data_IF_862070288674
#
_entry.id   IF_862070288674
#
_cell.length_a   1.000
_cell.length_b   1.000
_cell.length_c   1.000
_cell.angle_alpha   90.00
_cell.angle_beta   90.00
_cell.angle_gamma   90.00
#
_symmetry.space_group_name_H-M   'P 1'
#
loop_
_entity.id
_entity.type
_entity.pdbx_description
1 polymer ?
#
# COMPACT_ATOMS: atom_id res chain seq x y z
N UNK A 1 -7.13 22.13 12.67
CA UNK A 1 -6.05 21.85 11.54
C UNK A 1 -6.58 20.25 11.01
N UNK A 2 -6.60 20.69 9.16
CA UNK A 2 -6.58 18.65 8.93
C UNK A 2 -5.56 18.62 8.93
N UNK A 3 -5.15 17.05 8.97
CA UNK A 3 -4.07 16.40 8.91
C UNK A 3 -3.50 16.75 7.54
N UNK A 4 -2.47 16.65 7.08
CA UNK A 4 -1.88 16.31 6.03
C UNK A 4 -1.27 15.06 5.98
N UNK A 5 -1.81 14.47 4.96
CA UNK A 5 -1.55 13.21 4.73
C UNK A 5 0.56 13.12 4.52
N UNK A 6 0.28 11.96 5.50
CA UNK A 6 2.30 11.55 4.90
C UNK A 6 2.43 11.15 4.33
N UNK A 7 3.03 11.25 3.36
CA UNK A 7 3.76 10.49 2.25
C UNK A 7 5.13 9.48 2.74
N UNK A 8 5.06 8.29 2.66
CA UNK A 8 5.75 7.40 2.52
C UNK A 8 7.26 7.35 2.11
N UNK A 9 7.70 8.28 2.10
CA UNK A 9 9.31 8.32 1.53
C UNK A 9 10.40 9.21 1.99
N UNK A 10 11.62 8.79 1.88
CA UNK A 10 12.75 9.41 2.42
C UNK A 10 12.80 11.09 2.67
N UNK A 11 12.73 11.83 3.54
CA UNK A 11 12.88 12.45 4.23
C UNK A 11 14.14 13.47 4.39
N UNK A 12 14.00 13.99 2.64
CA UNK A 12 15.96 14.54 2.50
C UNK A 12 16.31 15.68 3.52
N UNK A 13 15.11 16.42 4.12
CA UNK A 13 16.06 17.56 5.21
C UNK A 13 16.31 16.23 6.70
N UNK A 14 17.73 16.95 6.69
CA UNK A 14 17.93 16.23 8.18
C UNK A 14 17.32 16.77 9.39
N UNK A 15 17.27 18.40 9.40
CA UNK A 15 16.23 18.97 10.80
C UNK A 15 14.84 18.41 10.91
N UNK A 16 14.07 18.36 9.70
CA UNK A 16 13.06 17.55 9.65
C UNK A 16 12.86 16.27 9.62
N UNK A 17 13.70 15.08 9.37
CA UNK A 17 14.19 13.70 9.71
C UNK A 17 13.86 13.57 10.81
N UNK A 18 15.13 14.40 11.68
CA UNK A 18 15.68 14.41 12.98
C UNK A 18 14.21 14.30 13.80
N UNK A 19 13.30 15.32 13.42
CA UNK A 19 12.42 15.84 14.51
C UNK A 19 11.29 14.85 14.06
N UNK A 20 11.27 14.19 12.38
CA UNK A 20 10.04 13.13 12.27
C UNK A 20 10.30 11.80 13.26
N UNK A 21 11.57 11.58 13.01
CA UNK A 21 12.19 10.77 13.77
C UNK A 21 11.56 10.15 15.02
N UNK A 22 12.20 11.47 16.25
CA UNK A 22 12.14 11.22 17.49
C UNK A 22 10.39 11.58 17.38
N UNK A 23 9.03 12.10 16.72
CA UNK A 23 7.98 11.79 17.36
C UNK A 23 7.38 10.46 16.66
N UNK A 24 8.06 9.68 15.45
CA UNK A 24 7.70 8.47 15.16
C UNK A 24 7.83 7.62 16.26
N UNK A 25 9.45 7.74 16.68
CA UNK A 25 9.78 6.67 17.93
C UNK A 25 9.10 6.56 18.58
N UNK A 26 8.67 7.72 19.11
CA UNK A 26 8.00 7.85 20.43
C UNK A 26 6.05 7.42 20.20
N UNK A 27 5.98 7.48 19.14
CA UNK A 27 4.50 6.94 18.56
C UNK A 27 4.50 5.52 18.84
N UNK A 28 5.67 4.91 18.39
CA UNK A 28 6.20 3.44 17.79
C UNK A 28 6.22 2.66 19.53
N UNK A 29 7.06 3.08 20.40
CA UNK A 29 7.18 2.76 21.60
C UNK A 29 6.01 2.27 22.57
N UNK A 30 5.38 3.84 22.81
CA UNK A 30 4.00 3.96 23.07
C UNK A 30 3.19 2.61 22.34
N UNK A 31 2.79 2.45 20.94
CA UNK A 31 2.32 1.10 20.64
C UNK A 31 2.59 0.41 20.63
N UNK A 32 4.17 -0.51 21.23
CA UNK A 32 4.59 -1.40 21.75
C UNK A 32 4.46 -1.80 22.67
N UNK A 33 4.18 -0.60 23.99
CA UNK A 33 3.97 -0.67 25.64
C UNK A 33 2.41 -1.05 24.79
N UNK A 34 1.62 -0.71 24.22
CA UNK A 34 -0.11 -0.83 24.37
C UNK A 34 -0.12 -3.06 24.09
N UNK A 35 0.66 -2.72 22.71
CA UNK A 35 0.65 -4.40 22.49
C UNK A 35 1.06 -5.28 23.45
N UNK A 36 1.77 -4.98 24.04
CA UNK A 36 3.11 -6.18 25.42
C UNK A 36 1.74 -6.38 26.01
N UNK A 37 1.12 -5.57 26.84
CA UNK A 37 -0.06 -5.33 27.55
C UNK A 37 -0.85 -6.07 27.14
N UNK A 38 -1.34 -5.71 26.10
CA UNK A 38 -3.06 -5.63 25.56
C UNK A 38 -2.87 -7.82 24.91
N UNK A 39 -2.24 -7.79 24.39
CA UNK A 39 -2.07 -9.21 23.91
C UNK A 39 -1.16 -10.08 24.84
N UNK A 40 -0.83 -9.66 25.84
CA UNK A 40 0.03 -10.59 27.08
C UNK A 40 1.57 -11.44 25.86
N UNK A 41 2.18 -10.41 25.06
CA UNK A 41 3.26 -10.65 24.35
C UNK A 41 4.63 -10.21 24.93
N UNK A 42 5.93 -11.01 24.52
CA UNK A 42 7.17 -10.82 24.81
C UNK A 42 7.70 -9.85 23.20
N UNK A 43 7.65 -8.75 23.75
CA UNK A 43 8.03 -7.79 22.31
C UNK A 43 9.30 -6.86 23.14
N UNK A 44 9.90 -6.65 21.84
CA UNK A 44 10.96 -5.74 21.78
C UNK A 44 11.17 -5.10 20.67
N UNK A 45 12.35 -3.78 20.73
CA UNK A 45 12.31 -3.14 19.29
C UNK A 45 14.03 -2.46 19.37
N UNK A 46 14.60 -2.39 18.69
CA UNK A 46 15.89 -2.16 18.43
C UNK A 46 15.99 -1.03 17.72
N UNK A 47 16.12 0.31 17.68
CA UNK A 47 15.98 1.16 16.83
C UNK A 47 17.22 1.93 16.45
N UNK A 48 17.70 1.86 15.15
CA UNK A 48 18.87 2.52 15.01
C UNK A 48 18.63 3.66 14.28
N UNK A 49 19.28 4.55 14.20
CA UNK A 49 19.35 6.48 14.13
C UNK A 49 20.67 6.98 13.33
N UNK A 50 20.84 7.11 12.18
CA UNK A 50 21.77 7.88 11.30
C UNK A 50 22.56 9.31 12.26
N UNK A 51 20.88 9.43 13.87
CA UNK A 51 21.50 11.24 14.22
C UNK A 51 22.12 10.57 15.81
N UNK A 52 22.24 8.78 16.22
CA UNK A 52 22.55 8.63 17.21
C UNK A 52 24.10 7.79 16.93
N UNK A 53 25.12 7.69 17.76
CA UNK A 53 25.83 6.81 17.44
C UNK A 53 25.65 5.07 18.37
N UNK A 54 24.76 4.97 19.00
CA UNK A 54 23.82 4.13 19.65
C UNK A 54 22.56 3.67 19.14
N UNK A 55 21.79 2.31 18.89
CA UNK A 55 20.75 1.95 18.54
C UNK A 55 19.80 2.50 20.00
N UNK A 56 18.98 2.83 19.95
CA UNK A 56 17.93 2.62 21.12
C UNK A 56 17.22 1.64 21.49
N UNK A 57 16.78 1.37 22.92
CA UNK A 57 16.19 -0.19 23.04
C UNK A 57 14.89 0.05 23.65
N UNK A 58 14.15 -0.79 23.57
CA UNK A 58 12.71 -0.89 23.75
C UNK A 58 12.58 -2.30 24.16
N UNK A 59 12.07 -2.68 25.35
CA UNK A 59 11.91 -1.95 26.94
C UNK A 59 13.64 -1.05 27.50
N UNK A 60 13.85 -0.69 27.91
CA UNK A 60 15.33 -0.26 28.19
C UNK A 60 16.28 -1.14 29.16
N UNK A 61 15.78 -2.17 29.47
CA UNK A 61 16.17 -3.29 30.50
C UNK A 61 16.68 -4.43 30.00
N UNK A 62 17.18 -5.53 31.00
CA UNK A 62 17.64 -6.97 30.51
C UNK A 62 16.34 -7.63 29.54
N UNK A 63 15.41 -7.47 29.49
CA UNK A 63 13.98 -8.10 28.96
C UNK A 63 14.30 -8.51 27.41
N UNK A 64 15.01 -7.87 27.16
CA UNK A 64 15.08 -7.70 25.68
C UNK A 64 16.31 -8.56 25.29
N UNK A 65 17.37 -8.61 26.09
CA UNK A 65 17.81 -10.01 25.85
C UNK A 65 17.67 -11.27 25.42
N UNK A 66 16.46 -11.65 26.74
CA UNK A 66 15.52 -13.11 26.77
C UNK A 66 14.88 -12.64 25.42
N UNK A 67 14.36 -11.99 25.67
CA UNK A 67 13.63 -12.01 24.12
C UNK A 67 14.00 -12.33 22.71
N UNK A 68 15.13 -11.60 22.60
CA UNK A 68 16.06 -11.67 21.13
C UNK A 68 16.46 -13.30 21.55
N UNK A 69 17.16 -13.98 22.67
CA UNK A 69 17.27 -14.87 23.06
C UNK A 69 16.39 -16.41 22.58
N UNK A 70 15.25 -15.91 23.24
CA UNK A 70 14.04 -16.71 22.89
C UNK A 70 13.94 -16.81 21.17
N UNK A 71 14.19 -16.41 20.42
CA UNK A 71 13.77 -15.60 19.42
C UNK A 71 14.58 -16.70 18.40
N UNK A 72 16.05 -16.56 18.67
CA UNK A 72 17.35 -17.35 18.13
C UNK A 72 16.97 -18.87 18.55
N UNK A 73 16.55 -19.15 19.06
CA UNK A 73 15.88 -20.98 19.82
C UNK A 73 15.12 -21.33 18.83
N UNK A 74 14.38 -20.55 18.06
CA UNK A 74 13.24 -20.92 17.34
C UNK A 74 13.37 -21.64 16.21
N UNK A 75 12.75 -22.59 15.57
CA UNK A 75 13.58 -23.27 14.26
C UNK A 75 13.44 -21.59 12.59
N UNK A 76 13.93 -21.86 11.85
CA UNK A 76 14.25 -20.69 10.92
C UNK A 76 12.75 -20.75 10.47
N UNK A 77 12.08 -22.22 10.22
CA UNK A 77 10.05 -21.61 9.91
C UNK A 77 9.40 -20.72 10.43
N UNK A 78 9.48 -21.10 11.84
CA UNK A 78 9.42 -20.47 13.28
C UNK A 78 9.76 -18.93 13.49
N UNK A 79 10.78 -18.73 12.77
CA UNK A 79 11.04 -17.43 13.02
C UNK A 79 10.80 -16.29 11.63
N UNK A 80 10.74 -17.03 10.78
CA UNK A 80 10.10 -16.59 9.45
C UNK A 80 8.34 -16.33 9.55
N UNK A 81 8.22 -17.03 9.76
CA UNK A 81 6.75 -17.36 9.88
C UNK A 81 5.29 -15.66 9.58
N UNK A 82 6.01 -15.16 10.61
CA UNK A 82 4.79 -14.05 10.32
C UNK A 82 6.54 -12.60 10.70
N UNK A 83 7.35 -12.92 10.04
CA UNK A 83 8.33 -11.62 10.04
C UNK A 83 7.89 -11.17 8.57
N UNK A 84 8.25 -9.33 8.76
CA UNK A 84 7.72 -9.14 7.50
C UNK A 84 9.16 -8.03 7.31
N UNK A 85 10.14 -8.50 6.18
CA UNK A 85 11.00 -7.15 5.92
C UNK A 85 10.83 -5.98 5.15
N UNK A 86 11.72 -5.45 5.15
CA UNK A 86 11.40 -4.11 4.57
C UNK A 86 11.14 -4.15 3.35
N UNK A 87 12.21 -4.89 2.42
CA UNK A 87 11.73 -5.11 0.94
C UNK A 87 10.83 -6.04 0.76
N UNK A 88 10.01 -6.91 1.76
CA UNK A 88 8.76 -7.59 1.44
C UNK A 88 7.63 -6.94 1.45
N UNK A 89 7.67 -5.74 2.55
CA UNK A 89 6.58 -4.61 2.39
C UNK A 89 6.79 -3.40 1.76
N UNK A 90 7.59 -3.06 0.85
CA UNK A 90 8.23 -2.16 0.31
C UNK A 90 7.20 -3.08 -1.71
N UNK A 91 7.81 -4.49 -1.55
CA UNK A 91 7.37 -5.34 -2.41
C UNK A 91 5.43 -5.39 -2.38
N UNK A 92 5.35 -5.78 -1.51
CA UNK A 92 4.07 -5.67 -1.08
C UNK A 92 2.91 -4.44 -1.57
N UNK A 93 3.81 -3.03 -0.69
CA UNK A 93 2.88 -1.65 -1.09
C UNK A 93 2.80 -1.33 -2.64
N UNK A 94 4.36 -1.96 -3.48
CA UNK A 94 4.45 -1.63 -4.81
C UNK A 94 2.95 -2.09 -5.51
N UNK A 95 3.07 -3.32 -5.62
CA UNK A 95 2.21 -4.35 -5.77
C UNK A 95 0.83 -4.07 -5.51
N UNK A 96 0.37 -3.57 -4.51
CA UNK A 96 -0.89 -2.95 -4.33
C UNK A 96 -1.40 -1.59 -5.14
N UNK A 97 -0.30 -0.69 -5.39
CA UNK A 97 -0.26 0.59 -5.68
C UNK A 97 -0.22 0.29 -7.55
N UNK A 98 0.30 -0.96 -7.53
CA UNK A 98 0.12 -1.43 -9.40
C UNK A 98 -1.17 -2.06 -9.46
N UNK A 99 -1.77 -2.90 -8.80
CA UNK A 99 -3.10 -2.93 -8.78
C UNK A 99 -3.81 -2.16 -8.79
N UNK A 100 -3.78 -0.89 -8.23
CA UNK A 100 -5.03 0.21 -7.68
C UNK A 100 -4.33 1.23 -9.61
N UNK A 101 -3.54 1.32 -9.76
CA UNK A 101 -3.55 1.55 -10.82
C UNK A 101 -4.29 0.77 -12.32
N UNK A 102 -3.74 -0.12 -12.58
CA UNK A 102 -4.69 -1.30 -13.02
C UNK A 102 -5.80 -1.57 -13.17
N UNK A 103 -6.59 -0.78 -11.96
CA UNK A 103 -8.12 -1.12 -11.91
C UNK A 103 -8.52 0.72 -12.24
N UNK A 104 -7.87 1.02 -12.36
CA UNK A 104 -8.33 2.85 -12.72
C UNK A 104 -8.35 2.87 -13.76
N UNK A 105 -6.95 2.28 -14.72
CA UNK A 105 -6.74 2.46 -16.45
C UNK A 105 -7.91 1.65 -16.55
N UNK A 106 -8.42 0.68 -16.34
CA UNK A 106 -9.65 -0.30 -16.97
C UNK A 106 -10.92 0.39 -16.94
N UNK A 107 -11.24 1.29 -15.43
CA UNK A 107 -12.47 1.68 -15.02
C UNK A 107 -12.59 3.61 -16.30
N UNK A 108 -11.03 3.97 -16.63
CA UNK A 108 -11.38 4.94 -17.41
C UNK A 108 -11.51 4.50 -18.71
N UNK A 109 -10.58 3.21 -19.14
CA UNK A 109 -11.13 2.56 -20.45
C UNK A 109 -12.73 2.81 -20.50
N UNK A 110 -13.36 2.08 -19.67
CA UNK A 110 -14.71 1.44 -19.70
C UNK A 110 -15.48 2.57 -19.49
N UNK A 111 -15.39 4.02 -18.75
CA UNK A 111 -16.11 5.21 -18.89
C UNK A 111 -16.17 5.78 -20.68
N UNK A 112 -14.65 5.89 -20.60
CA UNK A 112 -13.98 5.81 -22.30
C UNK A 112 -15.55 5.41 -23.46
N UNK A 113 -15.23 4.14 -23.43
CA UNK A 113 -15.75 3.53 -23.90
C UNK A 113 -17.37 3.64 -24.26
N UNK A 114 -17.73 4.07 -22.81
CA UNK A 114 -19.41 4.28 -22.56
C UNK A 114 -19.81 5.52 -23.23
N UNK A 115 -19.04 6.36 -23.34
CA UNK A 115 -18.95 8.06 -23.98
C UNK A 115 -18.96 7.72 -25.62
N UNK A 116 -18.06 7.00 -25.80
CA UNK A 116 -18.52 6.56 -27.45
C UNK A 116 -19.47 6.16 -28.01
N UNK A 117 -19.93 5.02 -26.99
CA UNK A 117 -21.31 4.66 -27.39
C UNK A 117 -22.43 5.51 -27.54
N UNK A 118 -22.34 6.18 -26.68
CA UNK A 118 -23.46 6.99 -25.83
C UNK A 118 -23.45 8.04 -27.21
N UNK A 119 -21.97 8.63 -27.54
CA UNK A 119 -21.88 9.81 -29.18
C UNK A 119 -22.35 8.69 -30.41
N UNK A 120 -21.76 7.57 -30.69
CA UNK A 120 -22.33 7.05 -31.99
C UNK A 120 -23.71 7.05 -31.62
N UNK A 121 -24.71 6.70 -30.82
CA UNK A 121 -25.85 6.32 -30.88
C UNK A 121 -26.68 7.94 -30.59
N UNK A 122 -25.97 8.94 -30.73
CA UNK A 122 -26.64 10.10 -31.09
C UNK A 122 -26.07 10.86 -32.13
N UNK A 123 -25.05 10.21 -32.81
CA UNK A 123 -24.84 10.53 -34.56
C UNK A 123 -23.67 11.86 -34.22
N UNK A 124 -23.17 11.73 -32.82
CA UNK A 124 -21.95 12.82 -32.66
C UNK A 124 -20.39 12.30 -33.00
N UNK A 125 -20.03 11.27 -33.26
CA UNK A 125 -18.94 10.56 -33.34
C UNK A 125 -17.55 11.23 -34.12
N UNK A 126 -18.15 12.20 -34.91
CA UNK A 126 -17.13 13.07 -35.71
C UNK A 126 -16.74 14.05 -35.03
N UNK A 127 -16.85 14.59 -33.43
CA UNK A 127 -16.01 14.95 -32.65
C UNK A 127 -14.62 14.55 -32.15
N UNK A 128 -15.11 12.88 -31.97
CA UNK A 128 -13.86 12.03 -31.75
C UNK A 128 -12.88 11.65 -32.82
N UNK A 129 -12.18 11.75 -32.89
CA UNK A 129 -10.77 11.04 -33.95
C UNK A 129 -10.25 9.89 -33.03
N UNK A 130 -11.23 9.08 -34.24
CA UNK A 130 -10.61 7.72 -33.23
C UNK A 130 -10.00 6.58 -34.39
N UNK A 131 -8.86 6.31 -33.93
CA UNK A 131 -8.07 5.39 -34.80
C UNK A 131 -8.71 3.98 -35.11
N UNK A 132 -8.21 3.10 -35.97
CA UNK A 132 -9.06 1.99 -36.60
C UNK A 132 -8.93 1.07 -35.18
N UNK A 133 -7.82 1.17 -34.19
CA UNK A 133 -7.61 0.19 -33.07
C UNK A 133 -9.00 0.69 -32.26
N UNK A 134 -9.51 1.73 -31.82
CA UNK A 134 -10.22 2.18 -30.66
C UNK A 134 -11.40 2.03 -31.55
N UNK A 135 -11.85 2.07 -33.08
CA UNK A 135 -12.89 1.49 -33.56
C UNK A 135 -13.66 -0.01 -33.03
N UNK A 136 -11.92 -1.33 -33.50
CA UNK A 136 -12.49 -2.06 -32.88
C UNK A 136 -12.66 -2.68 -31.47
N UNK A 137 -11.80 -1.96 -30.63
CA UNK A 137 -12.30 -1.91 -29.21
C UNK A 137 -13.50 -1.74 -28.91
N UNK A 138 -14.22 -0.33 -29.97
CA UNK A 138 -15.70 -0.03 -29.60
C UNK A 138 -16.33 -1.44 -29.91
N UNK A 139 -16.32 -1.65 -30.81
CA UNK A 139 -17.24 -3.08 -31.35
C UNK A 139 -17.41 -4.15 -30.27
N UNK A 140 -16.47 -4.66 -30.01
CA UNK A 140 -16.40 -5.86 -29.17
C UNK A 140 -16.88 -5.30 -27.47
N UNK A 141 -16.38 -3.83 -27.00
CA UNK A 141 -17.16 -3.25 -25.96
C UNK A 141 -18.36 -3.08 -26.30
N UNK A 142 -19.32 -2.73 -27.27
CA UNK A 142 -21.01 -2.68 -28.12
C UNK A 142 -21.64 -4.45 -27.43
N UNK A 143 -20.50 -4.79 -28.04
CA UNK A 143 -21.37 -6.57 -28.17
C UNK A 143 -21.13 -6.75 -26.98
N UNK A 144 -20.11 -6.98 -26.00
CA UNK A 144 -20.01 -7.20 -24.70
C UNK A 144 -21.18 -6.54 -23.77
N UNK A 145 -21.22 -5.42 -23.87
CA UNK A 145 -22.61 -4.63 -23.03
C UNK A 145 -23.77 -4.79 -23.47
N UNK A 146 -23.97 -5.35 -24.76
CA UNK A 146 -25.50 -6.23 -25.33
C UNK A 146 -25.48 -7.48 -24.31
N UNK A 147 -24.88 -8.04 -24.96
CA UNK A 147 -24.53 -9.55 -24.06
C UNK A 147 -25.04 -9.37 -22.80
N UNK A 148 -24.66 -8.20 -21.31
CA UNK A 148 -25.11 -7.96 -20.01
C UNK A 148 -26.21 -7.35 -20.39
N UNK A 149 -27.27 -6.30 -21.07
CA UNK A 149 -28.07 -6.21 -21.36
C UNK A 149 -29.41 -7.67 -21.48
N UNK A 150 -28.78 -8.37 -22.10
CA UNK A 150 -29.91 -9.44 -22.32
C UNK A 150 -29.51 -10.43 -21.67
N UNK A 151 -28.63 -10.67 -20.81
CA UNK A 151 -28.96 -11.57 -19.31
C UNK A 151 -29.69 -11.21 -18.17
N UNK A 152 -29.84 -9.93 -18.00
CA UNK A 152 -30.61 -8.67 -17.43
C UNK A 152 -32.26 -8.79 -17.26
N UNK A 153 -32.65 -9.64 -18.45
CA UNK A 153 -33.92 -9.55 -18.65
C UNK A 153 -34.47 -10.50 -18.21
N UNK A 154 -34.37 -11.72 -17.77
CA UNK A 154 -34.71 -13.03 -17.52
C UNK A 154 -34.77 -12.97 -15.89
#
# INVERSE_FOLDING_TARGET
MTRKKVNLAYISNDSVRKRALKHKKRGLTKKLDEIKVLCDIDACAVIYSPFNSTPEIWPPNSEVHKVIEKFKILAEEEQTEASVNHEEFLTQTITKDEKKVKRLTEDNIDKFMKELMYACLNGNLGDLAMDNSARGNLCEFIDDYLKKLYHHRT
#
